data_IF_141296774705
#
_entry.id   IF_141296774705
#
_cell.length_a   1.000
_cell.length_b   1.000
_cell.length_c   1.000
_cell.angle_alpha   90.00
_cell.angle_beta   90.00
_cell.angle_gamma   90.00
#
_symmetry.space_group_name_H-M   'P 1'
#
loop_
_entity.id
_entity.type
_entity.pdbx_description
1 polymer ?
#
# COMPACT_ATOMS: atom_id res chain seq x y z
N UNK A 1 5.08 24.27 -27.22
CA UNK A 1 4.05 24.30 -26.57
C UNK A 1 4.14 23.26 -25.59
N UNK A 2 4.81 23.52 -24.42
CA UNK A 2 4.74 22.55 -22.86
C UNK A 2 3.14 22.14 -22.56
N UNK A 3 2.79 21.63 -22.82
CA UNK A 3 1.56 21.49 -21.93
C UNK A 3 2.16 21.03 -20.71
N UNK A 4 1.24 22.32 -19.29
CA UNK A 4 1.39 22.01 -18.05
C UNK A 4 1.07 20.25 -17.82
N UNK A 5 2.00 19.71 -18.15
CA UNK A 5 2.05 18.17 -17.43
C UNK A 5 1.88 18.27 -15.75
N UNK A 6 0.95 18.54 -15.07
CA UNK A 6 0.49 18.28 -13.70
C UNK A 6 1.33 17.35 -13.21
N UNK A 7 2.27 17.70 -12.11
CA UNK A 7 3.00 16.36 -11.55
C UNK A 7 2.39 15.57 -10.51
N UNK A 8 2.12 14.32 -10.75
CA UNK A 8 1.66 12.96 -10.14
C UNK A 8 1.23 13.30 -8.89
N UNK A 9 0.28 12.22 -8.28
CA UNK A 9 0.27 12.22 -6.73
C UNK A 9 0.73 11.00 -6.12
N UNK A 10 0.98 11.21 -5.22
CA UNK A 10 1.66 9.92 -4.17
C UNK A 10 0.65 9.89 -3.54
N UNK A 11 -0.17 8.47 -3.80
CA UNK A 11 -1.20 8.36 -2.62
C UNK A 11 -0.94 6.66 -1.80
N UNK A 12 -0.99 7.14 -1.01
CA UNK A 12 -1.05 5.75 0.27
C UNK A 12 -2.26 4.76 -0.05
N UNK A 13 -2.48 3.65 0.13
CA UNK A 13 -4.02 2.81 0.53
C UNK A 13 -3.40 2.21 1.58
N UNK A 14 -3.99 2.35 2.98
CA UNK A 14 -3.34 1.60 4.18
C UNK A 14 -4.76 1.09 5.05
N UNK A 15 -4.53 0.42 5.51
CA UNK A 15 -5.66 0.00 6.21
C UNK A 15 -5.22 -1.49 7.43
N UNK A 16 -6.41 -2.13 8.22
CA UNK A 16 -5.57 -3.15 9.05
C UNK A 16 -5.57 -4.62 7.99
N UNK A 17 -5.05 -5.50 8.20
CA UNK A 17 -5.06 -6.72 7.34
C UNK A 17 -6.13 -7.40 7.19
N UNK A 18 -6.67 -7.49 6.17
CA UNK A 18 -7.99 -8.45 5.69
C UNK A 18 -8.94 -7.77 5.36
N UNK A 19 -8.49 -6.61 5.58
CA UNK A 19 -9.45 -5.15 4.39
C UNK A 19 -10.04 -5.04 3.30
N UNK A 20 -8.75 -5.63 2.56
CA UNK A 20 -9.27 -5.69 1.29
C UNK A 20 -8.60 -5.05 0.18
N UNK A 21 -7.47 -4.02 0.85
CA UNK A 21 -6.74 -3.14 0.02
C UNK A 21 -6.35 -3.55 -1.46
N UNK A 22 -5.47 -4.80 -1.62
CA UNK A 22 -5.18 -5.30 -2.57
C UNK A 22 -6.18 -5.44 -3.86
N UNK A 23 -7.29 -6.33 -3.34
CA UNK A 23 -8.44 -6.22 -3.99
C UNK A 23 -9.01 -4.97 -4.73
N UNK A 24 -9.12 -3.48 -3.79
CA UNK A 24 -9.16 -2.47 -4.33
C UNK A 24 -8.69 -1.69 -5.28
N UNK A 25 -7.19 -1.69 -4.97
CA UNK A 25 -6.06 -1.82 -5.97
C UNK A 25 -5.93 -2.25 -6.94
N UNK A 26 -5.82 -3.80 -7.11
CA UNK A 26 -6.24 -4.40 -8.50
C UNK A 26 -7.24 -3.73 -9.80
N UNK A 27 -8.54 -3.64 -8.70
CA UNK A 27 -9.57 -3.32 -9.22
C UNK A 27 -9.28 -1.72 -10.11
N UNK A 28 -9.54 -0.76 -9.31
CA UNK A 28 -8.29 0.56 -9.27
C UNK A 28 -7.71 1.11 -11.04
N UNK A 29 -6.69 -0.60 -10.98
CA UNK A 29 -5.92 -1.00 -11.95
C UNK A 29 -6.67 -1.01 -13.34
N UNK A 30 -6.96 -2.10 -12.88
CA UNK A 30 -8.35 -2.12 -14.29
C UNK A 30 -9.08 -1.77 -14.69
N UNK A 31 -9.45 -0.57 -13.95
CA UNK A 31 -10.80 0.56 -14.42
C UNK A 31 -9.40 2.08 -14.71
N UNK A 32 -8.40 1.85 -14.84
CA UNK A 32 -7.77 3.21 -15.21
C UNK A 32 -7.00 3.08 -17.08
N UNK A 33 -8.46 3.03 -18.12
CA UNK A 33 -8.24 3.34 -19.05
C UNK A 33 -6.87 4.66 -19.71
N UNK A 34 -7.11 5.10 -19.06
CA UNK A 34 -6.04 6.37 -19.42
C UNK A 34 -3.97 6.30 -18.56
N UNK A 35 -4.21 4.87 -18.11
CA UNK A 35 -2.92 4.58 -17.86
C UNK A 35 -2.33 5.75 -16.60
N UNK A 36 -3.20 6.12 -16.09
CA UNK A 36 -2.76 7.14 -15.24
C UNK A 36 -2.32 6.83 -13.91
N UNK A 37 -2.52 5.24 -13.46
CA UNK A 37 -2.37 5.17 -12.02
C UNK A 37 -1.26 3.77 -12.15
N UNK A 38 -0.39 4.12 -11.52
CA UNK A 38 0.79 2.75 -11.32
C UNK A 38 0.98 2.48 -9.86
N UNK A 39 0.86 1.07 -9.93
CA UNK A 39 1.43 0.79 -8.64
C UNK A 39 2.98 0.41 -8.47
N UNK A 40 3.32 1.04 -6.95
CA UNK A 40 4.66 1.06 -6.36
C UNK A 40 5.17 -0.02 -6.35
N UNK A 41 5.95 -1.16 -7.21
CA UNK A 41 6.65 -2.31 -6.71
C UNK A 41 7.90 -1.93 -5.47
N UNK A 42 7.49 -2.82 -4.49
CA UNK A 42 8.31 -2.87 -3.26
C UNK A 42 10.12 -3.44 -4.09
N UNK A 43 10.81 -3.36 -3.03
CA UNK A 43 11.79 -3.91 -3.23
C UNK A 43 12.13 -4.88 -1.79
N UNK A 44 12.24 -5.82 -1.94
CA UNK A 44 12.33 -7.48 -0.74
C UNK A 44 13.57 -7.98 -0.34
N UNK A 45 14.30 -8.28 0.93
CA UNK A 45 15.23 -9.29 0.44
C UNK A 45 14.63 -10.73 0.80
N UNK A 46 13.57 -11.21 0.97
CA UNK A 46 13.07 -12.31 0.46
C UNK A 46 13.50 -12.92 -0.74
N UNK A 47 13.80 -14.62 -0.82
CA UNK A 47 13.48 -15.04 -1.73
C UNK A 47 12.53 -15.23 -3.29
N UNK A 48 12.59 -15.19 -4.04
CA UNK A 48 11.64 -14.84 -4.97
C UNK A 48 10.95 -16.20 -4.67
N UNK A 49 9.45 -16.47 -5.38
CA UNK A 49 8.96 -17.57 -5.54
C UNK A 49 8.89 -17.91 -7.12
N UNK A 50 8.73 -19.27 -7.52
CA UNK A 50 8.99 -19.73 -8.68
C UNK A 50 8.29 -19.42 -9.75
N UNK A 51 7.11 -18.48 -9.29
CA UNK A 51 6.22 -17.69 -10.68
C UNK A 51 6.45 -15.93 -10.40
N UNK A 52 7.18 -15.68 -9.19
CA UNK A 52 7.58 -14.05 -9.20
C UNK A 52 9.00 -13.97 -10.25
N UNK A 53 8.68 -12.42 -10.51
CA UNK A 53 9.42 -12.40 -11.26
C UNK A 53 10.33 -10.80 -10.93
N UNK A 54 11.89 -10.31 -11.01
CA UNK A 54 12.17 -9.20 -10.48
C UNK A 54 11.61 -8.25 -11.50
N UNK A 55 11.39 -7.10 -10.84
CA UNK A 55 11.24 -5.81 -11.29
C UNK A 55 9.61 -5.74 -11.88
N UNK A 56 9.13 -6.85 -11.54
CA UNK A 56 6.97 -7.10 -11.85
C UNK A 56 6.58 -7.13 -10.86
N UNK A 57 7.20 -8.21 -9.72
CA UNK A 57 6.54 -8.15 -8.79
C UNK A 57 7.46 -7.91 -7.17
N UNK A 58 8.61 -7.91 -7.46
CA UNK A 58 9.33 -7.32 -6.45
C UNK A 58 10.63 -6.71 -6.95
N UNK A 59 11.81 -5.74 -6.12
CA UNK A 59 12.75 -6.17 -6.65
C UNK A 59 13.53 -6.82 -5.74
N UNK A 60 13.84 -7.71 -6.23
CA UNK A 60 14.68 -8.92 -4.82
C UNK A 60 16.04 -8.56 -5.28
N UNK A 61 16.36 -7.93 -3.34
CA UNK A 61 17.71 -7.68 -3.07
C UNK A 61 18.31 -8.27 -2.31
N UNK A 62 19.78 -8.39 -2.49
CA UNK A 62 20.28 -9.13 -1.06
C UNK A 62 20.35 -8.24 0.22
N UNK A 63 20.22 -8.84 1.43
CA UNK A 63 20.75 -8.24 2.52
C UNK A 63 21.50 -6.85 2.56
N UNK A 64 22.90 -7.11 2.07
CA UNK A 64 23.93 -6.20 1.90
C UNK A 64 23.54 -4.83 1.16
N UNK A 65 22.60 -5.05 -0.16
CA UNK A 65 22.33 -4.11 -0.87
C UNK A 65 20.90 -3.28 -0.37
N UNK A 66 20.07 -3.86 0.18
CA UNK A 66 18.92 -3.39 0.61
C UNK A 66 19.38 -2.36 2.11
N UNK A 67 20.53 -2.64 3.04
CA UNK A 67 20.70 -2.13 3.99
C UNK A 67 22.06 -0.98 3.81
N UNK A 68 22.69 -1.08 2.61
CA UNK A 68 22.87 0.05 1.79
C UNK A 68 21.83 1.01 1.61
N UNK A 69 20.74 0.56 1.23
CA UNK A 69 19.51 1.67 0.78
C UNK A 69 18.84 2.45 1.99
N UNK A 70 19.01 1.97 2.61
CA UNK A 70 18.42 2.33 4.29
C UNK A 70 19.45 3.39 4.29
N UNK A 71 20.88 2.97 4.41
CA UNK A 71 21.65 4.37 5.34
C UNK A 71 21.91 5.07 3.84
N UNK A 72 21.49 4.78 2.56
CA UNK A 72 21.74 6.12 1.19
C UNK A 72 20.08 6.49 1.45
N UNK A 73 19.30 6.48 2.28
CA UNK A 73 17.90 7.01 2.70
C UNK A 73 16.78 6.96 1.36
N UNK A 74 17.47 5.41 0.90
CA UNK A 74 16.96 5.67 -0.37
C UNK A 74 15.09 5.25 -0.29
N UNK A 75 14.73 5.23 0.56
CA UNK A 75 13.49 4.42 0.83
C UNK A 75 12.43 5.24 1.51
N UNK A 76 11.28 5.73 0.81
CA UNK A 76 10.02 6.16 1.35
C UNK A 76 9.61 5.41 3.05
N UNK A 77 9.79 4.32 3.12
CA UNK A 77 9.51 3.46 4.03
C UNK A 77 10.12 2.18 3.88
N UNK A 78 10.11 1.36 5.32
CA UNK A 78 10.83 0.02 4.87
C UNK A 78 10.09 -0.26 6.62
N UNK A 79 9.99 -1.68 5.95
CA UNK A 79 9.73 -2.62 7.58
C UNK A 79 10.63 -4.27 7.71
N UNK A 80 10.93 -4.87 8.67
CA UNK A 80 10.89 -6.23 8.80
C UNK A 80 9.33 -6.85 8.84
N UNK A 81 9.27 -7.71 7.87
CA UNK A 81 8.16 -8.96 7.79
C UNK A 81 8.18 -10.17 7.71
N UNK A 82 8.14 -10.92 9.11
CA UNK A 82 8.46 -12.22 8.86
C UNK A 82 10.24 -12.88 8.92
N UNK A 83 10.92 -12.06 9.14
CA UNK A 83 12.13 -11.95 8.83
C UNK A 83 12.93 -11.42 7.69
N UNK A 84 12.06 -11.22 6.82
CA UNK A 84 12.56 -10.41 5.55
C UNK A 84 12.42 -8.83 5.80
N UNK A 85 13.15 -8.20 5.05
CA UNK A 85 13.10 -7.11 4.44
C UNK A 85 11.98 -6.65 3.42
N UNK A 86 11.43 -5.56 3.85
CA UNK A 86 10.52 -5.14 2.60
C UNK A 86 10.48 -3.39 2.54
N UNK A 87 10.65 -2.66 1.27
CA UNK A 87 10.12 -1.25 1.18
C UNK A 87 10.16 -0.52 -0.25
N UNK A 88 9.87 0.60 0.13
CA UNK A 88 9.45 1.47 -1.56
C UNK A 88 10.48 2.17 -1.44
N UNK A 89 11.02 2.00 -3.23
CA UNK A 89 11.93 2.96 -3.67
C UNK A 89 11.76 4.02 -4.27
N UNK A 90 12.49 4.81 -3.64
CA UNK A 90 11.97 6.23 -3.18
C UNK A 90 11.92 7.18 -4.64
N UNK A 91 13.54 6.52 -5.59
CA UNK A 91 13.56 7.18 -6.90
C UNK A 91 11.91 7.00 -7.90
N UNK A 92 12.33 5.41 -8.00
CA UNK A 92 11.57 5.24 -8.57
C UNK A 92 9.96 6.32 -8.57
N UNK A 93 9.76 5.81 -7.16
CA UNK A 93 8.62 7.01 -6.99
C UNK A 93 8.70 8.18 -7.89
N UNK A 94 9.28 8.59 -7.43
CA UNK A 94 9.50 10.48 -8.13
C UNK A 94 9.43 10.31 -9.27
N UNK A 95 10.37 9.42 -9.93
CA UNK A 95 10.49 9.52 -11.41
C UNK A 95 8.90 9.55 -12.16
N UNK A 96 8.03 8.68 -11.57
CA UNK A 96 6.90 8.15 -12.20
C UNK A 96 5.81 9.76 -11.37
N UNK A 97 5.84 10.37 -10.64
CA UNK A 97 4.97 11.17 -10.31
C UNK A 97 5.60 12.51 -11.31
N UNK A 98 6.61 12.68 -11.21
CA UNK A 98 7.44 13.88 -12.36
C UNK A 98 6.98 13.46 -14.03
N UNK A 99 6.43 12.16 -14.09
CA UNK A 99 5.97 11.89 -15.97
C UNK A 99 4.35 12.31 -15.61
N UNK A 100 4.21 13.07 -14.45
CA UNK A 100 2.42 12.73 -14.33
C UNK A 100 1.72 12.02 -13.86
N UNK A 101 2.06 10.37 -13.73
CA UNK A 101 1.57 9.29 -13.03
C UNK A 101 1.11 9.28 -11.63
N UNK A 102 0.01 9.23 -11.43
CA UNK A 102 0.09 8.94 -9.85
C UNK A 102 0.26 7.48 -9.54
N UNK A 103 0.84 7.61 -8.67
CA UNK A 103 1.20 6.17 -7.97
C UNK A 103 0.92 6.08 -6.58
N UNK A 104 0.63 4.71 -6.57
CA UNK A 104 -0.45 3.96 -5.66
C UNK A 104 0.70 3.06 -4.39
N UNK A 105 0.60 3.53 -3.28
CA UNK A 105 1.62 2.38 -2.62
C UNK A 105 0.57 1.40 -0.96
N UNK A 106 0.01 0.47 -1.88
CA UNK A 106 -0.62 -0.68 -1.33
C UNK A 106 0.56 -0.76 0.65
N UNK A 107 0.11 0.09 1.40
CA UNK A 107 1.49 -0.26 2.31
C UNK A 107 0.20 -0.93 4.08
N UNK A 108 0.81 -1.14 4.91
CA UNK A 108 0.19 -1.22 6.17
C UNK A 108 0.36 0.13 7.05
N UNK A 109 -0.33 0.53 8.02
CA UNK A 109 -0.28 1.37 8.76
C UNK A 109 1.12 1.74 9.65
N UNK A 110 2.48 1.01 9.63
CA UNK A 110 3.33 1.61 10.12
C UNK A 110 4.42 2.20 8.95
N UNK A 111 4.15 1.60 7.60
CA UNK A 111 4.55 1.75 6.70
C UNK A 111 4.27 3.54 6.01
N UNK A 112 2.92 3.60 6.16
CA UNK A 112 2.43 4.97 6.16
C UNK A 112 2.54 6.14 6.86
N UNK A 113 2.82 5.85 8.03
CA UNK A 113 3.73 6.63 9.05
C UNK A 113 5.27 7.01 8.39
N UNK A 114 5.86 6.02 8.03
CA UNK A 114 7.11 6.92 7.29
C UNK A 114 6.78 7.63 5.90
N UNK A 115 6.05 7.01 5.39
CA UNK A 115 5.88 7.67 4.11
C UNK A 115 5.32 9.13 4.74
N UNK A 116 4.26 9.44 5.51
CA UNK A 116 3.72 10.88 5.59
C UNK A 116 5.15 11.43 6.32
N UNK A 117 5.88 10.74 7.15
CA UNK A 117 6.97 11.55 7.34
C UNK A 117 8.19 11.88 6.66
N UNK A 118 8.47 11.15 5.67
CA UNK A 118 9.13 11.60 4.52
C UNK A 118 9.01 11.39 3.53
N UNK A 119 7.41 12.03 3.11
CA UNK A 119 6.99 12.22 1.52
C UNK A 119 5.21 13.51 2.10
N UNK A 120 5.33 14.09 3.32
CA UNK A 120 4.14 14.90 3.70
C UNK A 120 2.90 15.26 2.89
N UNK A 121 3.37 15.21 1.35
CA UNK A 121 2.40 15.91 0.23
C UNK A 121 1.69 14.42 -0.04
N UNK A 122 2.23 13.35 0.32
CA UNK A 122 1.21 11.89 0.20
C UNK A 122 -0.58 12.24 0.55
N UNK A 123 -1.18 11.54 -0.40
CA UNK A 123 -2.51 11.50 -0.19
C UNK A 123 -2.59 10.42 0.69
N UNK A 124 -3.18 10.22 2.13
CA UNK A 124 -3.52 9.31 2.90
C UNK A 124 -4.80 8.96 2.93
N UNK A 125 -5.16 7.63 2.27
CA UNK A 125 -6.46 6.86 1.98
C UNK A 125 -6.60 5.22 3.24
N UNK A 126 -7.30 5.68 4.46
CA UNK A 126 -7.81 4.69 4.89
C UNK A 126 -8.96 3.29 4.92
N UNK A 127 -8.35 2.20 4.66
CA UNK A 127 -9.32 1.64 4.53
C UNK A 127 -10.00 0.88 5.41
N UNK A 128 -11.21 0.50 5.93
CA UNK A 128 -11.63 0.75 6.94
C UNK A 128 -12.95 -0.95 6.40
N UNK A 129 -13.40 -1.86 7.38
CA UNK A 129 -14.41 -3.17 7.46
C UNK A 129 -15.10 -2.36 7.43
N UNK A 130 -16.86 -3.01 6.87
CA UNK A 130 -17.95 -2.40 7.87
C UNK A 130 -18.12 -2.58 9.31
N UNK A 131 -17.56 -3.68 10.06
CA UNK A 131 -17.37 -4.12 11.17
C UNK A 131 -16.38 -4.96 11.74
N UNK A 132 -15.71 -4.88 13.20
CA UNK A 132 -14.44 -6.03 13.69
C UNK A 132 -15.44 -7.27 13.32
N UNK A 133 -16.75 -7.71 13.31
CA UNK A 133 -17.11 -9.14 13.06
C UNK A 133 -16.35 -9.34 11.70
N UNK A 134 -16.67 -8.73 10.69
CA UNK A 134 -16.42 -8.83 9.49
C UNK A 134 -14.83 -8.73 9.11
N UNK A 135 -14.09 -8.31 9.49
CA UNK A 135 -13.05 -8.11 9.00
C UNK A 135 -12.27 -9.89 10.37
N UNK A 136 -13.25 -9.70 11.31
CA UNK A 136 -12.97 -11.01 11.72
C UNK A 136 -13.52 -12.43 10.80
N UNK A 137 -14.33 -12.63 10.45
CA UNK A 137 -14.66 -13.27 9.15
C UNK A 137 -13.86 -13.47 8.02
N UNK A 138 -13.45 -12.56 7.58
CA UNK A 138 -12.70 -12.15 6.71
C UNK A 138 -11.00 -12.86 6.85
N UNK A 139 -10.45 -12.75 8.01
CA UNK A 139 -9.35 -13.06 8.49
C UNK A 139 -9.53 -14.30 8.71
N UNK A 140 -10.52 -15.05 9.27
CA UNK A 140 -11.26 -16.25 9.31
C UNK A 140 -10.70 -17.24 8.17
N UNK A 141 -11.26 -16.89 6.91
CA UNK A 141 -11.57 -17.44 5.90
C UNK A 141 -10.25 -17.63 5.06
N UNK A 142 -10.03 -16.85 5.30
CA UNK A 142 -7.86 -16.85 4.75
C UNK A 142 -7.04 -17.58 4.89
N UNK A 143 -7.10 -18.42 6.07
CA UNK A 143 -6.10 -19.04 7.07
C UNK A 143 -6.28 -20.23 7.46
N UNK A 144 -5.71 -21.32 7.50
CA UNK A 144 -5.21 -23.06 8.29
C UNK A 144 -4.90 -22.67 9.09
N UNK A 145 -4.61 -20.94 9.88
CA UNK A 145 -3.99 -20.88 10.89
C UNK A 145 -4.31 -21.24 12.47
N UNK A 146 -3.73 -21.17 13.27
CA UNK A 146 -3.94 -21.74 15.10
C UNK A 146 -4.65 -20.35 15.62
N UNK A 147 -5.78 -20.99 16.61
CA UNK A 147 -6.50 -20.00 17.30
C UNK A 147 -5.71 -18.61 17.72
N UNK A 148 -4.37 -19.04 18.41
CA UNK A 148 -3.44 -17.65 19.02
C UNK A 148 -2.94 -16.65 17.64
N UNK A 149 -2.48 -17.28 16.36
CA UNK A 149 -2.44 -16.49 15.62
C UNK A 149 -3.35 -15.22 15.21
N UNK A 150 -4.52 -15.75 15.27
CA UNK A 150 -6.24 -15.10 14.54
C UNK A 150 -6.10 -13.91 15.59
N UNK A 151 -6.12 -14.71 17.11
CA UNK A 151 -6.31 -13.72 17.90
C UNK A 151 -5.32 -12.19 17.84
N UNK A 152 -3.95 -12.59 17.90
CA UNK A 152 -2.80 -12.02 17.31
C UNK A 152 -2.58 -10.81 16.41
N UNK A 153 -3.46 -11.02 15.13
CA UNK A 153 -4.09 -10.48 13.95
C UNK A 153 -5.24 -9.78 14.46
N UNK A 154 -6.13 -10.22 15.02
CA UNK A 154 -7.65 -8.97 15.15
C UNK A 154 -6.88 -8.24 16.42
N UNK A 155 -6.37 -8.15 17.70
CA UNK A 155 -6.02 -7.29 18.06
C UNK A 155 -4.75 -6.51 17.47
N UNK A 156 -4.18 -6.66 16.69
CA UNK A 156 -3.03 -5.88 15.36
C UNK A 156 -4.16 -5.07 14.84
N UNK A 157 -4.96 -5.55 13.94
CA UNK A 157 -6.20 -4.47 13.53
C UNK A 157 -6.69 -3.68 14.10
N UNK A 158 -6.86 -4.49 15.28
CA UNK A 158 -7.99 -3.06 16.18
C UNK A 158 -7.01 -2.20 16.41
N UNK A 159 -5.93 -1.96 16.50
CA UNK A 159 -5.25 -1.08 17.14
C UNK A 159 -4.32 -0.37 15.92
N UNK A 160 -4.71 -1.31 14.99
CA UNK A 160 -4.33 -0.47 13.35
C UNK A 160 -5.41 0.76 12.78
N UNK A 161 -6.80 0.24 13.24
CA UNK A 161 -7.42 0.93 13.51
C UNK A 161 -7.96 2.60 14.15
N UNK A 162 -7.77 2.54 15.45
CA UNK A 162 -7.67 3.24 15.77
C UNK A 162 -6.82 4.79 15.09
N UNK A 163 -5.85 4.22 14.29
CA UNK A 163 -4.91 5.11 13.12
C UNK A 163 -5.44 5.83 12.26
N UNK A 164 -7.43 5.47 11.69
CA UNK A 164 -8.14 6.06 10.72
C UNK A 164 -7.73 7.47 10.78
N UNK A 165 -7.63 8.04 12.06
CA UNK A 165 -8.10 9.68 12.24
C UNK A 165 -6.49 10.53 11.63
N UNK A 166 -5.48 9.71 11.16
CA UNK A 166 -4.45 10.39 10.78
C UNK A 166 -4.35 10.12 9.61
N UNK A 167 -5.28 9.99 8.76
CA UNK A 167 -5.54 9.58 7.26
C UNK A 167 -6.53 10.96 6.77
N UNK A 168 -6.36 11.25 5.48
CA UNK A 168 -7.33 12.90 4.68
C UNK A 168 -8.47 12.33 4.08
N UNK A 169 -8.33 10.86 4.02
CA UNK A 169 -9.60 9.79 3.25
C UNK A 169 -10.12 8.23 4.30
N UNK A 170 -10.78 8.49 4.72
CA UNK A 170 -11.49 6.95 5.21
C UNK A 170 -12.48 6.53 4.47
N UNK A 171 -12.35 5.34 4.15
CA UNK A 171 -13.12 4.38 2.59
C UNK A 171 -13.82 3.13 3.83
N UNK A 172 -15.11 2.74 3.30
CA UNK A 172 -15.21 2.00 4.26
C UNK A 172 -15.89 0.64 3.07
N UNK A 173 -15.12 -0.89 3.54
CA UNK A 173 -15.27 -2.13 2.19
C UNK A 173 -16.39 -3.09 2.49
N UNK A 174 -17.96 -2.22 2.86
CA UNK A 174 -18.39 -3.31 2.88
C UNK A 174 -19.32 -3.96 1.46
N UNK A 175 -19.21 -2.99 0.49
CA UNK A 175 -19.37 -3.45 -1.21
C UNK A 175 -17.57 -3.03 -1.89
N UNK A 176 -16.91 -4.08 -2.20
CA UNK A 176 -16.03 -3.93 -3.29
C UNK A 176 -16.44 -3.13 -4.18
N UNK A 177 -17.52 -3.07 -4.90
CA UNK A 177 -17.49 -2.15 -6.20
C UNK A 177 -17.48 -0.80 -5.56
N UNK A 178 -18.25 -0.45 -4.42
CA UNK A 178 -18.70 1.23 -3.99
C UNK A 178 -17.39 1.60 -3.31
N UNK A 179 -16.52 0.75 -2.54
CA UNK A 179 -15.40 1.14 -2.09
C UNK A 179 -14.45 1.66 -3.65
N UNK A 180 -13.90 0.67 -4.22
CA UNK A 180 -13.50 1.19 -5.55
C UNK A 180 -13.90 2.52 -6.10
N UNK A 181 -15.39 2.65 -6.45
CA UNK A 181 -15.51 3.94 -7.38
C UNK A 181 -15.54 5.23 -5.88
N UNK A 182 -15.29 4.76 -4.72
CA UNK A 182 -15.03 5.77 -3.71
C UNK A 182 -13.78 6.46 -4.03
N UNK A 183 -12.91 5.63 -3.55
CA UNK A 183 -11.00 5.70 -3.70
C UNK A 183 -10.89 6.36 -5.19
N UNK A 184 -11.69 5.51 -6.37
CA UNK A 184 -10.97 6.80 -7.87
C UNK A 184 -11.73 7.60 -7.61
N UNK A 185 -13.31 7.92 -7.36
CA UNK A 185 -13.67 9.85 -7.24
C UNK A 185 -12.59 10.48 -5.99
N UNK A 186 -11.62 10.09 -5.17
CA UNK A 186 -10.66 10.41 -4.39
C UNK A 186 -9.76 11.00 -4.98
N UNK A 187 -8.96 10.24 -6.13
CA UNK A 187 -8.18 9.86 -6.74
C UNK A 187 -8.28 10.91 -7.84
N UNK A 188 -9.74 11.08 -9.06
CA UNK A 188 -9.87 11.82 -9.74
C UNK A 188 -10.16 13.91 -9.47
N UNK A 189 -10.17 13.63 -7.82
CA UNK A 189 -10.30 14.79 -7.56
C UNK A 189 -8.94 15.80 -7.06
N UNK A 190 -8.25 15.00 -6.99
CA UNK A 190 -6.74 15.34 -6.97
C UNK A 190 -6.22 15.84 -8.00
#
# INVERSE_FOLDING_TARGET
MFGNNEEGKLIVISGPSGVGKGTIVSRLLERDSEDKLELSISCTTRTPRPHEKDGVNYFFKREGEFNDMIVGEKFLEHANVFGCQYGTPKERVLQKLAQGKNVILEIDVQGADQVKRNYGEAVMVFILPPSEEELARRLKARDSESQSQMNERLTKAKEEMKRAAEYDYMVTNDDIDTAVREVQGIINSL
#
